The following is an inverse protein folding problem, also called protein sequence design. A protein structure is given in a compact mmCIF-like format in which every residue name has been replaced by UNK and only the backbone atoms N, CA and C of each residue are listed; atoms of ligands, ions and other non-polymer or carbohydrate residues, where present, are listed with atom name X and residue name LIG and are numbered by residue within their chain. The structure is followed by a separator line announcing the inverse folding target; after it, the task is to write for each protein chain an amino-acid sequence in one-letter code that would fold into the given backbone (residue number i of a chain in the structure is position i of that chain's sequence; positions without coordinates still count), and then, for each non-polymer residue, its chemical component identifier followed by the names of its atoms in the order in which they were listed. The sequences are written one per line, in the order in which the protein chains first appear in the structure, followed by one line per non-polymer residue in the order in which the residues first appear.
data_IF_356315507286
#
_entry.id   IF_356315507286
#
_cell.length_a   1.000
_cell.length_b   1.000
_cell.length_c   1.000
_cell.angle_alpha   90.00
_cell.angle_beta   90.00
_cell.angle_gamma   90.00
#
_symmetry.space_group_name_H-M   'P 1'
#
loop_
_entity.id
_entity.type
_entity.pdbx_description
1 polymer ?
#
# COMPACT_ATOMS: atom_id res chain seq x y z
N UNK A 1 22.23 6.95 -18.39
CA UNK A 1 22.47 6.83 -17.08
C UNK A 1 21.29 6.97 -16.63
N UNK A 2 20.09 5.95 -16.53
CA UNK A 2 18.73 5.60 -15.80
C UNK A 2 19.01 6.55 -14.32
N UNK A 3 18.67 7.63 -13.98
CA UNK A 3 18.27 7.94 -12.69
C UNK A 3 17.59 7.35 -12.26
N UNK A 4 17.54 6.63 -10.93
CA UNK A 4 16.74 5.83 -10.28
C UNK A 4 15.53 6.98 -9.43
N UNK A 5 14.94 6.92 -10.35
CA UNK A 5 13.77 8.10 -9.30
C UNK A 5 13.37 8.12 -8.12
N UNK A 6 13.77 8.06 -7.25
CA UNK A 6 13.44 7.53 -5.67
C UNK A 6 11.80 7.54 -5.93
N UNK A 7 11.05 6.60 -5.53
CA UNK A 7 9.96 6.31 -5.14
C UNK A 7 9.60 6.19 -3.45
N UNK A 8 8.81 7.62 -3.59
CA UNK A 8 8.52 7.50 -1.62
C UNK A 8 6.70 7.16 -1.40
N UNK A 9 6.52 6.99 -0.52
CA UNK A 9 5.13 6.96 -0.19
C UNK A 9 4.92 8.22 0.48
N UNK A 10 3.63 8.67 0.85
CA UNK A 10 3.36 10.15 0.70
C UNK A 10 3.69 10.26 2.49
N UNK A 11 3.53 9.37 3.58
CA UNK A 11 4.14 9.47 4.54
C UNK A 11 5.63 9.76 4.79
N UNK A 12 6.50 9.54 4.08
CA UNK A 12 7.67 9.57 3.88
C UNK A 12 7.89 11.36 3.63
N UNK A 13 6.99 11.91 2.25
CA UNK A 13 7.26 13.23 1.81
C UNK A 13 6.67 14.02 3.04
N UNK A 14 5.81 13.59 3.94
CA UNK A 14 5.28 14.70 4.88
C UNK A 14 6.60 14.55 5.98
N UNK A 15 7.30 13.31 6.37
CA UNK A 15 8.17 13.37 6.85
C UNK A 15 9.02 14.13 6.67
N UNK A 16 9.76 14.04 5.50
CA UNK A 16 10.45 14.84 4.98
C UNK A 16 10.44 16.35 4.90
N UNK A 17 9.17 17.07 4.66
CA UNK A 17 8.60 18.39 4.86
C UNK A 17 8.69 18.72 6.39
N UNK A 18 8.25 17.66 6.96
CA UNK A 18 8.29 18.31 8.81
C UNK A 18 9.66 18.39 9.33
N UNK A 19 10.84 17.38 8.79
CA UNK A 19 12.09 17.12 9.11
C UNK A 19 13.14 18.53 9.23
N UNK A 20 12.40 19.17 7.45
CA UNK A 20 13.08 20.46 6.98
C UNK A 20 12.93 21.35 7.76
N UNK A 21 12.27 21.52 9.29
CA UNK A 21 12.28 22.27 9.90
C UNK A 21 11.33 24.32 8.97
N UNK A 22 11.55 23.97 7.93
CA UNK A 22 10.85 25.23 7.29
C UNK A 22 9.56 24.85 7.18
N UNK A 23 8.39 24.09 7.23
CA UNK A 23 7.34 23.55 7.37
C UNK A 23 6.61 24.74 8.64
N UNK A 24 5.52 25.73 8.39
CA UNK A 24 5.01 26.12 9.37
C UNK A 24 3.46 26.12 9.83
N UNK A 25 2.81 25.04 8.52
CA UNK A 25 1.60 24.28 9.16
C UNK A 25 0.93 24.19 7.33
N UNK A 26 -0.36 23.55 7.70
CA UNK A 26 -1.03 23.14 6.77
C UNK A 26 -2.29 23.59 6.88
N UNK A 27 -2.86 24.52 5.95
CA UNK A 27 -4.33 24.96 5.80
C UNK A 27 -5.65 23.71 6.04
N UNK A 28 -6.59 23.76 6.28
CA UNK A 28 -8.13 22.74 6.20
C UNK A 28 -7.73 22.67 4.41
N UNK A 29 -8.44 21.12 4.27
CA UNK A 29 -8.34 20.69 2.99
C UNK A 29 -9.95 21.17 2.73
N UNK A 30 -10.44 22.21 1.88
CA UNK A 30 -11.33 22.76 1.07
C UNK A 30 -11.61 21.89 0.07
N UNK A 31 -13.02 21.91 -0.25
CA UNK A 31 -13.93 20.99 -1.43
C UNK A 31 -14.65 22.01 -2.17
N UNK A 32 -14.88 21.78 -3.09
CA UNK A 32 -15.91 22.90 -4.08
C UNK A 32 -16.22 22.07 -5.30
N UNK A 33 -17.99 22.10 -5.47
CA UNK A 33 -18.26 21.78 -6.63
C UNK A 33 -18.34 22.91 -7.81
N UNK A 34 -18.64 24.23 -7.72
CA UNK A 34 -17.92 25.72 -8.40
C UNK A 34 -17.19 26.14 -8.70
N UNK A 35 -16.06 26.09 -7.94
CA UNK A 35 -15.01 26.91 -7.43
C UNK A 35 -15.14 28.06 -6.95
N UNK A 36 -15.91 28.25 -6.58
CA UNK A 36 -16.04 29.81 -5.72
C UNK A 36 -16.42 29.48 -4.30
N UNK A 37 -17.23 28.32 -3.99
CA UNK A 37 -17.92 28.08 -2.59
C UNK A 37 -17.15 26.94 -2.27
N UNK A 38 -16.15 27.12 -0.74
CA UNK A 38 -15.62 26.12 -0.33
C UNK A 38 -15.96 26.12 0.65
N UNK A 39 -15.44 24.69 1.03
CA UNK A 39 -16.22 23.82 2.40
C UNK A 39 -14.82 22.36 2.89
N UNK A 40 -15.09 22.63 4.17
CA UNK A 40 -14.08 21.68 4.64
C UNK A 40 -14.56 20.32 4.94
N UNK A 41 -15.94 20.15 4.90
CA UNK A 41 -16.87 19.16 4.54
C UNK A 41 -17.95 19.15 3.66
N UNK A 42 -17.87 18.34 2.37
CA UNK A 42 -18.50 18.24 1.25
C UNK A 42 -19.60 16.84 1.76
N UNK A 43 -21.06 17.55 1.04
CA UNK A 43 -21.83 16.08 0.89
C UNK A 43 -22.07 15.85 -0.36
N UNK A 44 -22.22 14.69 -0.74
CA UNK A 44 -23.13 14.50 -2.24
C UNK A 44 -24.58 15.36 -2.41
N UNK A 45 -24.10 15.92 -3.63
CA UNK A 45 -25.14 17.18 -4.17
C UNK A 45 -25.76 16.26 -5.03
N UNK A 46 -27.38 16.46 -5.34
CA UNK A 46 -28.18 15.65 -6.20
C UNK A 46 -28.07 16.83 -7.38
N UNK A 47 -27.70 16.47 -8.28
CA UNK A 47 -27.82 18.04 -9.73
C UNK A 47 -29.19 17.46 -10.28
N UNK A 48 -29.91 17.92 -10.68
CA UNK A 48 -31.26 17.86 -11.65
C UNK A 48 -30.74 17.71 -12.76
N UNK A 49 -30.67 16.82 -13.67
CA UNK A 49 -30.75 16.39 -14.97
C UNK A 49 -31.88 16.76 -16.03
N UNK A 50 -31.50 16.95 -17.04
CA UNK A 50 -32.83 16.39 -18.00
C UNK A 50 -33.59 15.53 -18.19
N UNK A 51 -32.90 14.35 -18.03
CA UNK A 51 -33.45 12.87 -17.41
C UNK A 51 -33.48 12.57 -16.32
N UNK A 52 -33.25 12.96 -15.18
CA UNK A 52 -33.41 12.37 -13.95
C UNK A 52 -32.35 13.58 -13.13
N UNK A 53 -32.29 12.92 -11.87
CA UNK A 53 -31.68 13.40 -10.80
C UNK A 53 -30.52 12.55 -10.72
N UNK A 54 -29.38 13.54 -11.02
CA UNK A 54 -27.90 12.31 -10.52
C UNK A 54 -27.37 13.00 -9.53
N UNK A 55 -27.11 11.81 -8.75
CA UNK A 55 -25.92 11.98 -7.27
C UNK A 55 -24.70 12.34 -8.05
N UNK A 56 -24.16 14.01 -7.34
CA UNK A 56 -22.64 13.66 -7.15
C UNK A 56 -21.99 12.83 -7.15
N UNK A 57 -21.66 12.49 -6.83
CA UNK A 57 -20.56 11.40 -5.63
C UNK A 57 -19.21 11.75 -5.08
N UNK A 58 -18.81 12.49 -5.94
CA UNK A 58 -17.30 13.74 -5.34
C UNK A 58 -17.52 15.28 -5.76
N UNK A 59 -16.84 15.69 -4.57
CA UNK A 59 -16.49 17.10 -5.16
C UNK A 59 -15.60 17.41 -6.83
N UNK A 60 -16.20 18.42 -7.09
CA UNK A 60 -15.44 18.58 -8.78
C UNK A 60 -14.01 19.24 -8.31
N UNK A 61 -13.85 20.17 -7.39
CA UNK A 61 -11.96 21.18 -6.54
C UNK A 61 -11.76 20.68 -5.38
N UNK A 62 -10.60 20.45 -5.12
CA UNK A 62 -10.29 20.51 -3.73
C UNK A 62 -9.14 21.49 -3.63
N UNK A 63 -8.54 22.41 -2.90
CA UNK A 63 -7.98 23.58 -2.07
C UNK A 63 -7.51 23.20 -1.10
N UNK A 64 -6.23 23.60 -1.04
CA UNK A 64 -5.48 23.55 0.67
C UNK A 64 -4.43 24.45 0.32
N UNK A 65 -3.83 25.17 1.43
CA UNK A 65 -3.01 26.13 1.63
C UNK A 65 -1.77 25.81 2.45
N UNK A 66 -0.88 25.35 2.07
CA UNK A 66 0.37 25.18 2.85
C UNK A 66 1.58 26.08 3.25
N UNK A 67 2.18 26.50 4.22
CA UNK A 67 2.98 27.04 5.18
C UNK A 67 4.11 26.99 4.54
N UNK A 68 5.03 28.06 4.47
CA UNK A 68 6.27 27.99 4.38
C UNK A 68 6.92 28.95 5.20
N UNK A 69 7.76 28.99 5.88
CA UNK A 69 8.44 29.80 6.90
C UNK A 69 9.12 30.73 5.55
N UNK A 70 9.49 31.96 6.04
CA UNK A 70 10.22 33.21 5.78
C UNK A 70 9.63 33.19 4.16
N UNK A 71 8.18 32.51 4.22
CA UNK A 71 7.35 32.83 2.72
C UNK A 71 6.21 33.75 3.43
N UNK A 72 5.95 34.54 2.99
CA UNK A 72 4.70 35.89 3.50
C UNK A 72 3.11 35.46 3.25
N UNK A 73 3.26 34.84 1.81
CA UNK A 73 1.95 34.16 1.17
C UNK A 73 1.85 32.66 1.52
N UNK A 74 1.06 31.73 1.66
CA UNK A 74 0.82 30.56 1.80
C UNK A 74 0.91 29.72 0.02
N UNK A 75 0.94 28.98 -0.25
CA UNK A 75 0.75 28.45 -1.14
C UNK A 75 -0.24 27.80 -1.11
N UNK A 76 -1.22 28.76 -2.61
CA UNK A 76 -2.83 27.95 -2.69
C UNK A 76 -2.64 26.86 -3.67
N UNK A 77 -2.98 26.04 -3.56
CA UNK A 77 -2.88 24.44 -4.94
C UNK A 77 -4.46 24.34 -4.80
N UNK A 78 -5.30 24.37 -5.85
CA UNK A 78 -6.54 23.81 -6.30
C UNK A 78 -5.74 23.16 -7.57
N UNK A 79 -6.80 21.96 -7.23
CA UNK A 79 -6.96 20.60 -8.14
C UNK A 79 -7.95 20.51 -8.62
N UNK A 80 -8.31 19.64 -9.98
CA UNK A 80 -9.40 19.29 -10.11
C UNK A 80 -9.85 17.65 -10.15
N UNK A 81 -10.98 17.73 -10.13
CA UNK A 81 -11.15 16.23 -10.14
C UNK A 81 -10.83 14.82 -11.07
N UNK A 82 -11.55 15.36 -12.53
CA UNK A 82 -11.36 15.18 -13.47
C UNK A 82 -9.85 14.76 -14.05
N UNK A 83 -8.92 15.89 -13.50
CA UNK A 83 -7.89 15.42 -13.38
C UNK A 83 -6.41 14.50 -13.01
N UNK A 84 -7.38 14.61 -11.98
CA UNK A 84 -6.37 13.85 -10.95
C UNK A 84 -7.03 12.63 -10.54
N UNK A 85 -8.00 12.22 -10.65
CA UNK A 85 -9.21 10.68 -10.84
C UNK A 85 -8.08 10.01 -11.61
N UNK A 86 -8.39 8.91 -11.01
CA UNK A 86 -6.94 7.57 -11.68
C UNK A 86 -8.00 7.22 -13.08
N UNK A 87 -7.35 7.39 -13.82
CA UNK A 87 -8.06 6.11 -15.23
C UNK A 87 -7.26 5.24 -15.00
N UNK A 88 -6.85 4.59 -13.85
CA UNK A 88 -6.13 3.19 -13.88
C UNK A 88 -7.79 2.47 -13.23
N UNK A 89 -6.92 0.90 -13.31
CA UNK A 89 -7.72 -0.37 -13.33
C UNK A 89 -9.26 0.30 -12.02
N UNK A 90 -10.54 -0.69 -12.49
CA UNK A 90 -12.27 -0.29 -11.75
C UNK A 90 -11.75 -0.56 -10.46
N UNK A 91 -10.96 -1.04 -9.76
CA UNK A 91 -10.69 -1.96 -8.46
C UNK A 91 -9.90 -0.08 -7.98
N UNK A 92 -9.58 0.52 -8.52
CA UNK A 92 -8.39 1.64 -8.10
C UNK A 92 -9.80 3.05 -8.01
N UNK A 93 -9.99 2.90 -9.22
CA UNK A 93 -11.36 3.91 -8.76
C UNK A 93 -12.45 4.15 -8.06
N UNK A 94 -13.20 2.24 -7.79
CA UNK A 94 -13.55 2.10 -6.35
C UNK A 94 -13.78 2.44 -5.42
N UNK A 95 -12.16 2.92 -5.28
CA UNK A 95 -11.68 3.42 -3.77
C UNK A 95 -11.86 4.71 -3.36
N UNK A 96 -11.80 5.17 -4.60
CA UNK A 96 -12.29 6.84 -4.78
C UNK A 96 -13.45 7.05 -5.04
N UNK A 97 -14.52 6.33 -5.40
CA UNK A 97 -15.77 6.85 -5.11
C UNK A 97 -16.28 6.21 -3.28
N UNK A 98 -15.52 5.37 -3.16
CA UNK A 98 -15.65 5.42 -1.56
C UNK A 98 -15.36 5.80 -0.64
N UNK A 99 -14.59 6.19 -0.93
CA UNK A 99 -13.95 7.51 0.40
C UNK A 99 -13.05 8.82 -0.55
N UNK A 100 -13.77 9.92 -1.40
CA UNK A 100 -13.92 10.95 -2.29
C UNK A 100 -13.07 11.83 -1.91
N UNK A 101 -13.37 12.60 -0.71
CA UNK A 101 -12.99 13.66 0.44
C UNK A 101 -11.46 13.29 0.30
N UNK A 102 -11.33 12.07 1.07
CA UNK A 102 -10.31 11.54 1.92
C UNK A 102 -9.10 11.39 0.38
N UNK A 103 -9.17 10.32 -0.32
CA UNK A 103 -8.17 10.38 -1.54
C UNK A 103 -8.00 12.23 -2.08
N UNK A 104 -9.34 12.57 -2.38
CA UNK A 104 -8.66 13.76 -3.47
C UNK A 104 -8.23 14.96 -2.16
N UNK A 105 -9.04 14.61 -1.28
CA UNK A 105 -8.11 15.93 -0.29
C UNK A 105 -6.75 15.45 0.12
N UNK A 106 -5.86 13.93 -0.07
CA UNK A 106 -4.64 13.64 0.20
C UNK A 106 -4.17 13.95 -0.85
N UNK A 107 -4.54 14.07 -2.51
CA UNK A 107 -3.97 14.75 -3.23
C UNK A 107 -3.36 15.91 -3.74
N UNK A 108 -4.67 16.74 -2.84
CA UNK A 108 -4.47 18.33 -2.72
C UNK A 108 -3.06 19.05 -2.29
N UNK A 109 -3.08 18.07 -0.87
CA UNK A 109 -2.38 18.41 0.25
C UNK A 109 -0.76 17.81 -0.29
N UNK A 110 -0.77 16.51 -1.37
CA UNK A 110 0.85 16.11 -1.57
C UNK A 110 0.78 17.33 -3.02
N UNK A 111 -0.05 17.89 -3.60
CA UNK A 111 0.96 18.55 -4.82
C UNK A 111 1.05 19.83 -3.88
N UNK A 112 0.50 20.36 -3.07
CA UNK A 112 0.70 21.53 -2.25
C UNK A 112 2.00 21.60 -1.41
N UNK A 113 2.09 20.26 -0.97
CA UNK A 113 4.02 20.38 -0.69
C UNK A 113 4.60 20.24 -1.87
N UNK A 114 4.69 19.63 -2.79
CA UNK A 114 5.45 19.49 -3.75
C UNK A 114 5.89 21.14 -4.63
N UNK A 115 4.89 22.09 -4.59
CA UNK A 115 5.02 23.62 -5.07
C UNK A 115 5.66 24.12 -4.01
N UNK A 116 5.00 23.93 -2.50
CA UNK A 116 5.13 24.72 -1.69
C UNK A 116 7.46 24.67 -1.60
N UNK A 117 7.42 22.86 -1.76
CA UNK A 117 8.93 22.68 -1.16
C UNK A 117 9.87 21.85 -2.19
N UNK A 118 9.77 22.29 -3.07
CA UNK A 118 10.15 21.93 -4.72
C UNK A 118 11.64 21.97 -4.11
N UNK A 119 12.38 22.45 -3.48
CA UNK A 119 13.54 22.29 -3.80
C UNK A 119 14.30 20.87 -3.13
N UNK A 120 13.37 20.41 -1.55
CA UNK A 120 13.45 19.67 -1.19
C UNK A 120 12.81 18.14 -2.02
N UNK A 121 11.57 18.24 -2.40
CA UNK A 121 11.06 17.34 -2.82
C UNK A 121 10.77 17.15 -4.80
N UNK A 122 11.36 17.78 -5.49
CA UNK A 122 11.86 17.92 -6.92
C UNK A 122 12.03 16.62 -7.33
N UNK A 123 12.72 15.98 -7.19
CA UNK A 123 13.28 14.56 -8.09
C UNK A 123 12.54 13.12 -6.88
N UNK A 124 11.02 13.24 -6.32
CA UNK A 124 10.80 12.12 -5.63
C UNK A 124 9.57 12.21 -6.27
N UNK A 125 9.16 10.98 -7.23
CA UNK A 125 8.56 10.56 -7.42
C UNK A 125 7.33 9.48 -6.31
N UNK A 126 5.87 9.94 -6.24
CA UNK A 126 5.25 9.09 -5.01
C UNK A 126 4.91 8.37 -5.89
N UNK A 127 4.71 7.12 -5.18
CA UNK A 127 3.82 5.72 -5.41
C UNK A 127 2.63 5.47 -5.94
N UNK A 128 1.87 6.39 -4.81
CA UNK A 128 0.87 6.69 -4.78
C UNK A 128 -0.11 7.25 -6.22
N UNK A 129 1.17 8.57 -6.99
CA UNK A 129 0.91 9.22 -7.75
C UNK A 129 1.82 8.27 -9.92
N UNK A 130 1.50 7.28 -9.78
CA UNK A 130 1.97 6.81 -10.84
C UNK A 130 0.70 6.65 -11.55
N UNK A 131 0.40 8.02 -12.35
CA UNK A 131 0.19 8.42 -13.91
C UNK A 131 1.12 7.03 -14.50
N UNK A 132 0.56 6.40 -15.04
CA UNK A 132 1.08 5.47 -16.08
C UNK A 132 1.08 6.06 -17.52
N UNK A 133 0.57 7.45 -17.66
CA UNK A 133 1.17 7.78 -19.27
C UNK A 133 1.96 8.40 -19.44
N UNK A 134 2.90 8.45 -17.89
CA UNK A 134 4.68 9.22 -18.62
C UNK A 134 5.72 8.03 -18.41
N UNK A 135 5.48 6.90 -17.49
CA UNK A 135 6.30 5.62 -18.25
C UNK A 135 6.63 5.40 -19.66
N UNK A 136 7.42 5.97 -20.72
CA UNK A 136 7.65 5.27 -21.97
C UNK A 136 7.32 3.34 -21.60
N UNK A 137 6.14 3.17 -22.11
CA UNK A 137 5.74 1.82 -21.71
C UNK A 137 7.16 1.04 -22.46
N UNK A 138 8.16 0.85 -21.37
CA UNK A 138 8.78 -0.56 -22.11
C UNK A 138 7.98 -1.23 -22.23
N UNK A 139 8.63 -1.69 -23.65
CA UNK A 139 7.78 -2.26 -24.88
C UNK A 139 7.24 -3.59 -24.02
N UNK A 140 5.51 -3.48 -23.66
CA UNK A 140 5.03 -4.22 -23.09
C UNK A 140 5.14 -5.37 -24.23
N UNK A 141 5.87 -6.74 -24.06
CA UNK A 141 6.24 -7.97 -24.85
C UNK A 141 4.55 -8.04 -25.23
N UNK A 142 3.68 -7.76 -26.62
CA UNK A 142 2.63 -8.54 -26.55
C UNK A 142 2.14 -9.06 -26.17
N UNK A 143 1.06 -9.02 -25.52
CA UNK A 143 0.49 -10.75 -25.13
C UNK A 143 0.72 -11.30 -25.77
N UNK A 144 1.27 -12.49 -25.70
CA UNK A 144 1.83 -13.53 -26.13
C UNK A 144 0.28 -14.25 -25.81
N UNK A 145 -0.59 -14.61 -26.97
CA UNK A 145 -1.77 -15.06 -27.23
C UNK A 145 -1.97 -16.28 -25.88
N UNK A 146 -3.46 -16.24 -25.19
CA UNK A 146 -3.43 -17.36 -23.95
C UNK A 146 -2.77 -18.73 -24.47
N UNK A 147 -2.07 -18.85 -24.48
CA UNK A 147 -1.25 -20.49 -24.37
C UNK A 147 -1.86 -20.86 -23.08
N UNK A 148 -3.15 -21.87 -23.04
CA UNK A 148 -3.42 -22.57 -21.68
C UNK A 148 -2.53 -23.16 -20.61
N UNK A 149 -1.79 -22.10 -19.92
CA UNK A 149 -0.79 -22.15 -19.20
C UNK A 149 -1.42 -23.44 -18.36
N UNK A 150 -0.92 -24.44 -18.48
CA UNK A 150 -1.24 -25.49 -17.49
C UNK A 150 -0.64 -25.67 -16.32
N UNK A 151 -1.12 -24.82 -15.25
CA UNK A 151 -0.34 -24.40 -13.79
C UNK A 151 -0.55 -25.88 -12.61
N UNK A 152 -1.45 -26.69 -13.24
CA UNK A 152 -1.12 -28.14 -12.14
C UNK A 152 -0.22 -28.81 -12.59
N UNK A 153 0.28 -28.81 -13.94
CA UNK A 153 1.45 -29.78 -14.57
C UNK A 153 2.55 -28.54 -14.26
N UNK A 154 2.70 -27.73 -14.14
CA UNK A 154 4.18 -26.70 -13.94
C UNK A 154 4.51 -26.42 -12.54
N UNK A 155 3.19 -26.98 -11.45
CA UNK A 155 3.64 -27.19 -10.23
C UNK A 155 3.98 -28.38 -9.77
N UNK A 156 3.57 -29.58 -10.72
CA UNK A 156 4.09 -30.87 -10.36
C UNK A 156 5.64 -31.09 -11.33
N UNK A 157 5.84 -30.31 -12.11
CA UNK A 157 7.12 -30.51 -12.70
C UNK A 157 8.10 -29.27 -11.95
N UNK A 158 8.00 -28.52 -11.14
CA UNK A 158 9.21 -27.59 -9.89
C UNK A 158 9.62 -28.53 -9.37
N UNK A 159 10.74 -28.90 -9.26
CA UNK A 159 12.66 -29.23 -8.77
C UNK A 159 12.79 -28.10 -7.69
N UNK A 160 12.66 -26.75 -7.66
CA UNK A 160 13.11 -25.96 -6.55
C UNK A 160 12.10 -24.90 -6.26
N UNK A 161 12.39 -24.38 -4.78
CA UNK A 161 11.68 -24.07 -4.30
C UNK A 161 11.41 -22.58 -4.82
N UNK A 162 12.81 -22.32 -5.50
CA UNK A 162 12.47 -20.41 -6.54
C UNK A 162 11.70 -20.70 -7.08
N UNK A 163 11.53 -21.84 -7.77
CA UNK A 163 10.68 -22.28 -9.11
C UNK A 163 9.55 -22.11 -8.62
N UNK A 164 9.12 -22.68 -7.69
CA UNK A 164 7.66 -22.64 -7.13
C UNK A 164 7.49 -21.07 -6.64
N UNK A 165 8.18 -20.38 -6.09
CA UNK A 165 7.91 -18.83 -5.70
C UNK A 165 7.46 -18.06 -6.75
N UNK A 166 8.23 -18.45 -8.18
CA UNK A 166 7.91 -17.64 -9.42
C UNK A 166 6.32 -18.25 -10.16
N UNK A 167 5.88 -19.59 -10.03
CA UNK A 167 4.78 -20.05 -10.45
C UNK A 167 3.52 -19.45 -9.63
N UNK A 168 4.18 -19.40 -8.19
CA UNK A 168 2.83 -18.68 -7.04
C UNK A 168 2.83 -17.33 -7.80
N UNK A 169 4.16 -16.34 -7.77
CA UNK A 169 3.75 -15.23 -7.81
C UNK A 169 2.93 -14.74 -9.49
N UNK A 170 3.19 -15.80 -10.40
CA UNK A 170 2.52 -15.41 -12.03
C UNK A 170 0.84 -16.02 -11.63
N UNK A 171 0.78 -16.99 -11.08
CA UNK A 171 -0.32 -17.43 -10.71
C UNK A 171 -1.46 -16.85 -9.86
N UNK A 172 -1.13 -16.09 -8.70
CA UNK A 172 -1.76 -14.83 -8.40
C UNK A 172 -1.64 -13.78 -9.15
N UNK A 173 -0.79 -13.44 -10.14
CA UNK A 173 -0.79 -12.11 -11.45
C UNK A 173 -2.19 -12.39 -11.92
N UNK A 174 -2.19 -13.67 -12.77
CA UNK A 174 -3.11 -13.92 -13.20
C UNK A 174 -4.45 -14.75 -12.56
N UNK A 175 -4.67 -14.14 -11.09
CA UNK A 175 -5.67 -14.37 -9.95
C UNK A 175 -6.16 -16.11 -10.45
N UNK A 176 -5.66 -16.92 -10.77
CA UNK A 176 -5.89 -18.22 -10.94
C UNK A 176 -6.17 -18.96 -9.43
N UNK A 177 -5.36 -18.25 -8.34
CA UNK A 177 -6.21 -18.88 -6.81
C UNK A 177 -7.46 -18.26 -6.55
N UNK A 178 -8.54 -18.68 -6.95
CA UNK A 178 -10.09 -18.22 -6.75
C UNK A 178 -10.77 -19.34 -5.57
N UNK A 179 -11.36 -18.50 -4.68
CA UNK A 179 -12.17 -19.13 -3.70
C UNK A 179 -12.90 -20.42 -4.62
N UNK A 180 -12.57 -21.01 -5.38
CA UNK A 180 -13.65 -21.73 -5.89
C UNK A 180 -12.88 -23.53 -5.79
N UNK A 181 -13.87 -24.71 -6.16
CA UNK A 181 -12.75 -25.36 -5.96
C UNK A 181 -11.69 -25.98 -6.36
N UNK A 182 -11.36 -25.11 -7.70
CA UNK A 182 -10.15 -25.50 -8.72
C UNK A 182 -9.07 -25.00 -8.33
N UNK A 183 -9.25 -23.50 -7.64
CA UNK A 183 -7.86 -22.72 -6.96
C UNK A 183 -7.55 -22.96 -5.59
N UNK A 184 -8.65 -23.51 -4.95
CA UNK A 184 -8.26 -24.44 -4.07
C UNK A 184 -7.05 -25.64 -4.00
N UNK A 185 -7.79 -26.69 -4.64
CA UNK A 185 -7.05 -27.55 -4.91
C UNK A 185 -5.42 -27.18 -6.13
N UNK A 186 -5.43 -26.50 -6.87
CA UNK A 186 -4.23 -26.03 -7.11
C UNK A 186 -3.46 -25.26 -6.14
N UNK A 187 -4.02 -24.27 -5.16
CA UNK A 187 -3.08 -23.97 -3.85
C UNK A 187 -2.90 -24.94 -3.02
N UNK A 188 -3.37 -26.06 -2.66
CA UNK A 188 -3.31 -27.43 -1.81
C UNK A 188 -1.83 -27.95 -2.73
N UNK A 189 -1.98 -28.28 -4.25
CA UNK A 189 -1.34 -28.61 -4.88
C UNK A 189 0.37 -27.90 -4.60
N UNK A 190 0.25 -26.45 -4.77
CA UNK A 190 1.69 -25.69 -4.55
C UNK A 190 2.31 -26.11 -3.13
N UNK A 191 1.46 -26.01 -2.00
CA UNK A 191 1.70 -26.39 -0.30
C UNK A 191 2.35 -27.62 -0.31
N UNK A 192 1.79 -28.87 -1.38
CA UNK A 192 2.60 -30.12 -0.95
C UNK A 192 3.46 -30.38 -1.46
N UNK A 193 3.73 -29.64 -2.90
CA UNK A 193 5.00 -29.60 -3.78
C UNK A 193 6.43 -28.83 -3.05
N UNK A 194 5.62 -27.76 -2.40
CA UNK A 194 6.83 -27.06 -1.45
C UNK A 194 7.27 -27.66 -0.28
N UNK A 195 6.68 -28.65 0.30
CA UNK A 195 6.50 -29.66 1.80
C UNK A 195 7.81 -30.68 0.69
N UNK A 196 7.47 -31.17 -0.33
CA UNK A 196 8.35 -32.34 -0.77
C UNK A 196 9.86 -31.73 -1.34
N UNK A 197 9.85 -30.63 -2.06
CA UNK A 197 11.27 -30.49 -2.12
C UNK A 197 11.65 -29.66 -1.44
N UNK A 198 11.75 -29.36 0.16
CA UNK A 198 12.15 -29.24 1.49
C UNK A 198 12.21 -30.30 2.50
N UNK A 199 11.54 -31.68 1.88
CA UNK A 199 11.85 -32.34 2.81
C UNK A 199 13.04 -33.56 1.80
N UNK A 200 12.64 -33.31 0.19
CA UNK A 200 13.81 -34.25 0.02
C UNK A 200 15.25 -33.25 -0.04
N UNK A 201 15.26 -31.89 0.34
CA UNK A 201 16.73 -30.78 0.57
C UNK A 201 17.10 -31.72 1.98
N UNK A 202 15.94 -31.76 2.84
CA UNK A 202 16.45 -31.99 3.85
C UNK A 202 16.95 -33.53 4.45
N UNK A 203 16.59 -34.36 3.79
CA UNK A 203 16.94 -35.91 3.63
C UNK A 203 18.36 -35.76 2.53
N UNK A 204 18.99 -35.14 1.56
CA UNK A 204 20.22 -34.78 1.36
C UNK A 204 20.99 -34.33 1.83
N UNK A 205 20.53 -33.48 3.01
CA UNK A 205 21.47 -32.76 4.05
C UNK A 205 21.90 -33.59 4.71
N UNK A 206 20.98 -34.16 4.88
CA UNK A 206 21.57 -35.51 6.66
C UNK A 206 21.62 -36.92 5.86
N UNK A 207 21.92 -36.65 4.53
CA UNK A 207 22.78 -38.14 4.30
C UNK A 207 24.47 -38.11 4.09
N UNK A 208 25.07 -36.37 4.36
CA UNK A 208 26.63 -36.59 5.13
C UNK A 208 26.66 -36.28 6.41
N UNK A 209 25.87 -36.09 7.23
CA UNK A 209 26.21 -36.10 8.96
C UNK A 209 26.63 -36.83 8.92
N UNK A 210 27.77 -37.25 9.06
CA UNK A 210 28.14 -38.01 10.22
C UNK A 210 28.23 -37.47 11.76
N UNK A 211 27.80 -37.88 12.80
CA UNK A 211 27.43 -36.78 13.91
C UNK A 211 29.40 -37.26 14.88
N UNK A 212 29.53 -36.36 14.07
CA UNK A 212 30.68 -35.48 15.67
C UNK A 212 30.28 -35.47 17.03
N UNK A 213 30.51 -36.46 17.63
CA UNK A 213 30.47 -36.51 18.95
C UNK A 213 30.49 -35.14 19.74
N UNK A 214 29.63 -33.66 19.72
CA UNK A 214 29.97 -33.14 20.56
C UNK A 214 29.62 -33.25 22.07
N UNK A 215 30.33 -32.57 23.30
CA UNK A 215 30.37 -32.87 24.85
C UNK A 215 28.47 -32.61 25.17
N UNK A 216 28.14 -32.94 25.81
CA UNK A 216 27.02 -32.34 26.63
C UNK A 216 27.03 -30.96 26.68
N UNK A 217 25.80 -29.85 26.34
CA UNK A 217 25.61 -28.82 26.84
C UNK A 217 24.22 -29.03 27.29
N UNK A 218 24.70 -28.44 28.91
CA UNK A 218 23.16 -28.66 30.21
C UNK A 218 22.30 -27.81 29.76
N UNK A 219 21.12 -28.76 29.60
CA UNK A 219 19.95 -27.87 29.17
C UNK A 219 19.39 -27.26 30.78
N UNK A 220 19.71 -25.77 30.04
CA UNK A 220 18.50 -24.96 30.92
C UNK A 220 17.36 -25.16 30.93
N UNK A 221 16.82 -25.64 31.99
CA UNK A 221 15.29 -25.83 31.86
C UNK A 221 14.56 -24.50 31.92
N UNK A 222 13.84 -24.85 30.30
CA UNK A 222 12.19 -23.93 30.35
C UNK A 222 11.61 -23.65 31.95
N UNK A 223 11.45 -22.96 32.40
CA UNK A 223 10.56 -22.26 33.75
C UNK A 223 9.77 -22.49 33.56
N UNK A 224 8.75 -23.64 33.98
CA UNK A 224 7.35 -23.72 33.99
C UNK A 224 6.05 -22.83 33.93
N UNK A 225 5.13 -22.90 33.11
CA UNK A 225 4.30 -21.92 33.04
C UNK A 225 3.59 -22.01 34.63
N UNK A 226 3.71 -20.16 35.29
CA UNK A 226 3.17 -20.05 36.52
C UNK A 226 2.14 -19.61 36.52
N UNK A 227 1.20 -20.24 36.42
CA UNK A 227 -0.45 -19.56 36.28
C UNK A 227 -0.63 -19.02 37.35
N UNK A 228 -0.60 -19.05 38.77
CA UNK A 228 -1.34 -18.64 39.77
C UNK A 228 -0.89 -17.46 40.03
N UNK A 229 0.32 -16.40 39.24
CA UNK A 229 0.43 -15.11 39.31
C UNK A 229 0.16 -14.48 38.35
N UNK A 230 -0.51 -13.14 38.88
CA UNK A 230 -1.66 -12.05 38.13
C UNK A 230 -0.33 -11.79 36.86
N UNK A 231 -0.55 -11.59 36.07
CA UNK A 231 0.14 -11.09 34.87
C UNK A 231 0.68 -10.18 35.10
N UNK A 232 2.32 -9.92 35.00
CA UNK A 232 3.02 -8.60 35.45
C UNK A 232 3.03 -7.46 34.87
N UNK A 233 2.27 -7.52 33.67
CA UNK A 233 1.99 -6.37 32.71
C UNK A 233 0.52 -5.52 33.23
N UNK A 234 -0.63 -5.98 34.33
CA UNK A 234 -1.17 -5.48 34.34
C UNK A 234 -1.02 -3.89 34.97
N UNK A 235 0.09 -3.88 35.72
CA UNK A 235 0.41 -2.05 35.74
C UNK A 235 0.59 -1.28 34.59
N UNK A 236 1.53 -1.87 33.76
CA UNK A 236 1.49 -1.42 32.57
C UNK A 236 0.44 -0.95 31.78
N UNK A 237 -0.81 -2.16 31.40
CA UNK A 237 -2.18 -2.01 31.06
C UNK A 237 -2.38 -0.80 32.01
N UNK A 238 -2.53 -0.30 32.62
CA UNK A 238 -3.47 0.31 33.51
C UNK A 238 -3.02 1.92 33.27
N UNK A 239 -1.46 1.86 33.16
CA UNK A 239 -0.76 3.02 32.90
C UNK A 239 -0.78 3.82 31.59
N UNK A 240 -1.14 3.03 30.78
CA UNK A 240 -1.46 3.18 29.04
C UNK A 240 -2.94 3.28 29.00
N UNK A 241 -3.93 2.90 29.61
CA UNK A 241 -5.55 3.43 29.71
C UNK A 241 -5.51 4.40 30.42
N UNK A 242 -5.00 4.91 31.60
CA UNK A 242 -5.01 6.25 31.84
C UNK A 242 -4.42 7.78 30.87
N UNK A 243 -3.59 7.35 30.24
CA UNK A 243 -3.19 8.10 29.15
C UNK A 243 -4.37 8.20 27.86
N UNK A 244 -4.93 7.45 27.78
CA UNK A 244 -6.11 7.78 26.54
C UNK A 244 -7.07 8.27 26.81
N UNK A 245 -7.69 8.60 28.30
CA UNK A 245 -9.04 8.87 28.69
C UNK A 245 -8.94 10.48 29.06
N UNK A 246 -7.65 11.12 28.99
CA UNK A 246 -7.80 12.17 30.04
C UNK A 246 -7.07 13.59 28.73
N UNK A 247 -8.53 13.81 27.76
CA UNK A 247 -8.93 14.93 26.96
C UNK A 247 -10.30 15.07 27.09
N UNK A 248 -11.03 15.61 28.36
CA UNK A 248 -12.04 16.51 28.11
C UNK A 248 -11.48 17.89 27.10
#
# INVERSE_FOLDING_TARGET
MSELVEKKTIGEVEHIVHASRQWDGTGPVEFSDDGETWVQAWSPTVEPETNGAVAVSHPKFARVEVFRKDVRVPTTVTIRWDEQFPAASEEWAAKWFRSPMRHFGRTARMVGFRQTFRDLLGDIVIEDEADDRTTPAAAATAPVAPVERRWAKEIAEAQSPELLDAIEKDARAARIFTPDAEGTALHRQLRTRRREIEAASKESASAWDIPAEAPAETVSGRPAPNDYLPPVNRAARRKAARKKGGKR
#
